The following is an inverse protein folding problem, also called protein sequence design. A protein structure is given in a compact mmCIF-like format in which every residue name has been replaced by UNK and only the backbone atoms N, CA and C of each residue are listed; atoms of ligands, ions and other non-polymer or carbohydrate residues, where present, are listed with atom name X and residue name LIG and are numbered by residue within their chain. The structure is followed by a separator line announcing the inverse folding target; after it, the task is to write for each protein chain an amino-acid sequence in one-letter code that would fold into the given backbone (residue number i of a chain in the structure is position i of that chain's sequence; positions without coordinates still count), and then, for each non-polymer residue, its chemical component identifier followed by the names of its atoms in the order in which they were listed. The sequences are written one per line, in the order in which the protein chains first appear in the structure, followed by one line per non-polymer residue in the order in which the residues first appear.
data_IF_114894974335
#
_entry.id   IF_114894974335
#
_cell.length_a   1.000
_cell.length_b   1.000
_cell.length_c   1.000
_cell.angle_alpha   90.00
_cell.angle_beta   90.00
_cell.angle_gamma   90.00
#
_symmetry.space_group_name_H-M   'P 1'
#
loop_
_entity.id
_entity.type
_entity.pdbx_description
1 polymer ?
#
# COMPACT_ATOMS: atom_id res chain seq x y z
N UNK A 1 -0.83 -11.86 -7.12
CA UNK A 1 -0.69 -13.41 -7.21
C UNK A 1 0.42 -13.54 -8.26
N UNK A 2 1.87 -14.05 -7.83
CA UNK A 2 2.76 -14.48 -8.68
C UNK A 2 3.16 -16.12 -7.52
N UNK A 3 3.65 -17.02 -8.01
CA UNK A 3 3.73 -18.24 -7.25
C UNK A 3 4.54 -17.85 -5.77
N UNK A 4 4.24 -17.94 -4.73
CA UNK A 4 4.29 -17.58 -3.39
C UNK A 4 4.86 -15.57 -3.31
N UNK A 5 4.20 -15.15 -3.92
CA UNK A 5 4.51 -13.30 -3.84
C UNK A 5 2.78 -12.77 -4.41
N UNK A 6 2.73 -12.16 -3.06
CA UNK A 6 1.22 -11.30 -3.12
C UNK A 6 1.68 -9.92 -2.92
N UNK A 7 0.91 -9.01 -3.49
CA UNK A 7 1.10 -7.79 -4.01
C UNK A 7 -0.11 -7.05 -3.42
N UNK A 8 -0.14 -6.01 -2.38
CA UNK A 8 -1.30 -4.68 -3.01
C UNK A 8 -0.35 -3.73 -3.26
N UNK A 9 -1.80 -2.91 -4.25
CA UNK A 9 -1.08 -1.60 -4.92
C UNK A 9 -1.90 -0.57 -3.94
N UNK A 10 -1.27 0.18 -3.27
CA UNK A 10 -2.06 1.64 -2.27
C UNK A 10 -2.01 2.70 -3.56
N UNK A 11 -3.27 3.00 -4.23
CA UNK A 11 -3.23 4.44 -5.02
C UNK A 11 -3.49 5.48 -3.76
N UNK A 12 -3.19 6.95 -3.88
CA UNK A 12 -3.60 7.75 -3.53
C UNK A 12 -4.75 8.53 -3.87
N UNK A 13 -5.88 8.21 -4.25
CA UNK A 13 -7.16 9.26 -4.75
C UNK A 13 -7.65 10.11 -3.25
N UNK A 14 -6.94 10.34 -2.39
CA UNK A 14 -7.52 11.03 -1.44
C UNK A 14 -7.70 12.49 -1.52
N UNK A 15 -8.75 13.09 -1.87
CA UNK A 15 -8.96 14.69 -2.05
C UNK A 15 -8.69 14.99 -3.40
N UNK A 16 -8.47 14.05 -4.02
CA UNK A 16 -8.87 14.23 -5.69
C UNK A 16 -10.57 14.49 -5.68
N UNK A 17 -10.93 15.56 -6.64
CA UNK A 17 -12.69 15.38 -6.67
C UNK A 17 -12.42 14.63 -8.07
N UNK A 18 -11.74 14.70 -9.07
CA UNK A 18 -11.43 14.48 -10.97
C UNK A 18 -10.93 13.06 -10.91
N UNK A 19 -11.26 12.09 -10.42
CA UNK A 19 -10.67 10.34 -10.94
C UNK A 19 -10.50 9.70 -12.10
N UNK A 20 -10.93 11.32 -13.31
CA UNK A 20 -10.44 10.97 -14.35
C UNK A 20 -8.95 11.12 -14.58
N UNK A 21 -7.76 9.93 -15.55
CA UNK A 21 -6.51 9.90 -15.43
C UNK A 21 -5.64 11.02 -16.14
N UNK A 22 -6.64 11.44 -17.29
CA UNK A 22 -6.39 12.33 -18.17
C UNK A 22 -5.68 13.61 -17.75
N UNK A 23 -4.85 14.48 -17.04
CA UNK A 23 -4.10 15.69 -17.15
C UNK A 23 -4.79 16.46 -18.61
N UNK A 24 -5.87 16.87 -18.66
CA UNK A 24 -6.13 17.84 -20.05
C UNK A 24 -5.57 19.17 -20.32
N UNK A 25 -5.60 19.68 -18.88
CA UNK A 25 -5.31 20.88 -18.84
C UNK A 25 -3.87 20.83 -18.14
N UNK A 26 -3.07 19.92 -18.21
CA UNK A 26 -1.44 19.65 -17.33
C UNK A 26 -1.57 19.54 -15.77
N UNK A 27 -3.15 20.00 -15.40
CA UNK A 27 -3.28 20.30 -14.01
C UNK A 27 -4.02 19.50 -13.33
N UNK A 28 -3.80 18.58 -11.96
CA UNK A 28 -4.13 17.97 -11.52
C UNK A 28 -4.18 18.08 -10.13
N UNK A 29 -4.94 18.07 -8.84
CA UNK A 29 -5.25 17.95 -7.68
C UNK A 29 -3.94 17.07 -7.28
N UNK A 30 -2.64 17.66 -6.11
CA UNK A 30 -2.07 16.51 -5.61
C UNK A 30 -3.16 15.78 -4.56
N UNK A 31 -2.94 14.35 -4.59
CA UNK A 31 -3.79 14.01 -3.38
C UNK A 31 -3.09 13.98 -2.00
N UNK A 32 -4.07 14.03 -0.82
CA UNK A 32 -4.00 14.59 0.45
C UNK A 32 -2.96 12.62 1.12
N UNK A 33 -1.55 14.06 1.47
CA UNK A 33 -0.84 12.81 2.00
C UNK A 33 -1.72 11.90 3.23
N UNK A 34 -1.44 10.78 3.64
CA UNK A 34 -1.55 9.79 4.35
C UNK A 34 -0.10 9.64 4.99
N UNK A 35 -0.55 9.62 6.35
CA UNK A 35 0.52 9.09 7.08
C UNK A 35 0.12 7.92 8.30
N UNK A 36 1.30 7.55 9.03
CA UNK A 36 1.12 5.89 9.53
C UNK A 36 0.15 5.43 9.82
N UNK A 37 -0.33 4.59 8.55
CA UNK A 37 -1.42 4.16 8.01
C UNK A 37 -1.18 2.35 8.42
N UNK A 38 -2.26 1.89 8.81
CA UNK A 38 -2.20 0.03 9.15
C UNK A 38 -3.04 -0.65 8.24
N UNK A 39 -2.47 -1.00 7.35
CA UNK A 39 -3.19 -2.11 6.02
C UNK A 39 -3.43 -3.45 6.32
N UNK A 40 -4.66 -3.30 6.65
CA UNK A 40 -5.28 -4.80 7.14
C UNK A 40 -5.39 -5.74 5.62
N UNK A 41 -4.78 -6.93 5.28
CA UNK A 41 -4.91 -7.46 4.33
C UNK A 41 -5.61 -9.34 4.68
N UNK A 42 -6.71 -9.17 4.45
CA UNK A 42 -7.33 -10.31 4.76
C UNK A 42 -7.16 -11.81 4.32
N UNK A 43 -6.66 -12.71 4.15
CA UNK A 43 -6.09 -13.95 3.33
C UNK A 43 -6.13 -14.89 5.09
N UNK A 44 -5.96 -16.05 4.07
CA UNK A 44 -5.52 -17.86 4.82
C UNK A 44 -4.40 -17.78 4.92
N UNK A 45 -3.32 -17.41 3.86
CA UNK A 45 -1.71 -17.44 3.05
C UNK A 45 -1.40 -17.14 4.45
N UNK A 46 0.08 -18.18 4.93
CA UNK A 46 0.65 -17.29 5.55
C UNK A 46 1.75 -16.76 4.57
N UNK A 47 2.47 -16.02 4.90
CA UNK A 47 3.72 -15.50 4.76
C UNK A 47 4.79 -15.25 5.78
N UNK A 48 6.16 -15.15 5.05
CA UNK A 48 7.36 -14.93 6.21
C UNK A 48 7.77 -13.18 6.51
N UNK A 49 7.70 -12.71 5.20
CA UNK A 49 8.04 -11.71 5.32
C UNK A 49 6.99 -10.64 4.59
N UNK A 50 7.56 -9.36 4.80
CA UNK A 50 6.22 -8.25 4.18
C UNK A 50 7.53 -6.66 3.92
N UNK A 51 6.95 -6.95 3.17
CA UNK A 51 8.04 -5.40 2.39
C UNK A 51 6.84 -4.32 2.01
N UNK A 52 7.46 -2.80 2.21
CA UNK A 52 6.88 -1.84 1.59
C UNK A 52 7.94 -1.13 0.14
N UNK A 53 7.47 -0.62 -0.80
CA UNK A 53 8.22 0.04 -1.65
C UNK A 53 7.61 1.46 -2.06
N UNK A 54 7.92 2.20 -2.67
CA UNK A 54 7.51 3.36 -3.32
C UNK A 54 8.84 3.91 -4.95
N UNK A 55 7.86 4.32 -5.38
CA UNK A 55 8.96 5.38 -6.48
C UNK A 55 8.89 6.98 -5.47
N UNK A 56 7.88 7.12 -5.04
CA UNK A 56 7.63 8.33 -4.06
C UNK A 56 9.28 8.73 -2.90
N UNK A 57 9.92 10.04 -3.04
CA UNK A 57 11.02 10.15 -2.38
C UNK A 57 11.14 9.59 -1.03
N UNK A 58 10.23 8.72 -0.16
CA UNK A 58 10.57 8.43 1.31
C UNK A 58 11.35 6.71 0.75
N UNK A 59 11.06 6.45 -0.40
CA UNK A 59 11.63 5.22 -0.79
C UNK A 59 12.64 4.62 -2.07
N UNK A 60 11.99 6.03 -2.60
CA UNK A 60 13.48 6.13 -3.86
C UNK A 60 13.35 4.89 -4.45
N UNK A 61 12.35 3.87 -5.03
CA UNK A 61 11.67 2.79 -5.41
C UNK A 61 12.83 1.49 -4.70
N UNK A 62 12.74 1.69 -3.60
CA UNK A 62 13.87 0.82 -2.45
C UNK A 62 12.63 0.30 -1.67
N UNK A 63 12.80 -1.71 -1.73
CA UNK A 63 11.85 -2.22 -1.08
C UNK A 63 12.23 -2.07 0.73
N UNK A 64 11.69 -1.76 1.81
CA UNK A 64 11.90 -2.04 2.74
C UNK A 64 11.21 -2.85 3.59
N UNK A 65 12.15 -3.82 4.37
CA UNK A 65 11.07 -4.98 5.34
C UNK A 65 10.42 -4.15 6.52
N UNK A 66 9.33 -4.67 6.24
CA UNK A 66 8.14 -4.03 8.04
C UNK A 66 7.73 -5.04 8.28
N UNK A 67 7.33 -4.97 9.68
CA UNK A 67 7.03 -5.59 10.88
C UNK A 67 5.56 -6.07 10.17
N UNK A 68 4.95 -7.52 10.25
CA UNK A 68 3.94 -7.84 9.88
C UNK A 68 3.21 -8.61 11.17
N UNK A 69 2.22 -8.31 11.32
CA UNK A 69 1.04 -8.99 12.39
C UNK A 69 0.14 -10.25 12.09
N UNK A 70 0.05 -11.09 12.26
CA UNK A 70 -1.62 -11.98 11.80
C UNK A 70 -2.39 -11.64 13.18
N UNK A 71 -3.82 -11.28 12.60
CA UNK A 71 -5.00 -11.41 13.55
C UNK A 71 -6.00 -11.77 12.94
N UNK A 72 -6.98 -12.33 13.68
CA UNK A 72 -8.92 -12.48 13.48
C UNK A 72 -9.41 -11.19 14.04
N UNK A 73 -10.29 -11.45 12.81
CA UNK A 73 -11.90 -10.43 13.15
C UNK A 73 -13.05 -11.12 12.83
N UNK A 74 -14.15 -10.43 12.78
CA UNK A 74 -15.55 -11.29 12.23
C UNK A 74 -15.42 -11.49 11.46
N UNK A 75 -14.48 -10.80 10.15
CA UNK A 75 -14.46 -10.64 8.85
C UNK A 75 -13.09 -11.74 8.52
N UNK A 76 -12.76 -12.35 9.08
CA UNK A 76 -11.70 -13.29 8.92
C UNK A 76 -10.06 -13.40 9.15
N UNK A 77 -9.15 -14.00 9.19
CA UNK A 77 -7.92 -14.10 9.62
C UNK A 77 -7.71 -12.85 8.31
N UNK A 78 -6.36 -11.99 9.18
CA UNK A 78 -5.62 -11.10 8.27
C UNK A 78 -3.98 -10.95 8.70
N UNK A 79 -3.66 -10.31 8.12
CA UNK A 79 -2.04 -9.61 7.81
C UNK A 79 -2.03 -8.46 8.44
N UNK A 80 -1.61 -7.57 9.32
CA UNK A 80 -1.18 -6.24 9.14
C UNK A 80 0.20 -6.01 9.40
N UNK A 81 0.20 -4.42 8.49
CA UNK A 81 1.28 -4.26 7.92
C UNK A 81 1.34 -2.08 8.25
N UNK A 82 2.14 -1.99 9.03
CA UNK A 82 2.37 -0.40 8.86
C UNK A 82 2.90 -0.13 7.54
N UNK A 83 2.40 1.27 6.95
CA UNK A 83 2.52 2.06 6.09
C UNK A 83 3.44 3.54 6.50
N UNK A 84 4.09 4.01 6.96
CA UNK A 84 4.40 4.94 7.22
C UNK A 84 4.50 6.81 6.95
N UNK A 85 3.90 6.60 5.25
CA UNK A 85 3.64 7.46 3.97
C UNK A 85 2.99 6.91 3.10
N UNK A 86 1.83 7.36 2.77
CA UNK A 86 1.68 6.95 1.31
C UNK A 86 1.49 8.62 0.96
N UNK A 87 1.90 8.94 -0.49
CA UNK A 87 1.89 10.12 -1.18
C UNK A 87 1.07 9.69 -2.03
N UNK A 88 1.49 9.14 -3.17
CA UNK A 88 0.99 8.87 -4.13
C UNK A 88 0.87 7.25 -4.49
N UNK A 89 1.86 6.32 -4.81
CA UNK A 89 1.82 5.08 -4.63
C UNK A 89 2.50 4.26 -3.69
N UNK A 90 2.33 3.58 -3.19
CA UNK A 90 3.17 2.41 -2.52
C UNK A 90 2.27 0.99 -2.95
N UNK A 91 3.63 -0.20 -3.01
CA UNK A 91 3.43 -1.22 -3.09
C UNK A 91 3.82 -1.87 -2.07
N UNK A 92 2.59 -2.85 -1.25
CA UNK A 92 2.97 -3.91 -0.56
C UNK A 92 3.52 -5.02 -1.00
N UNK A 93 3.94 -6.04 -0.75
CA UNK A 93 4.51 -7.26 -1.16
C UNK A 93 4.83 -7.94 0.10
N UNK A 94 4.00 -9.70 0.26
CA UNK A 94 4.14 -10.58 0.75
C UNK A 94 4.77 -11.66 0.44
N UNK A 95 6.12 -12.45 1.04
CA UNK A 95 6.54 -13.67 0.61
C UNK A 95 7.25 -14.57 1.63
#
# INVERSE_FOLDING_TARGET
EKDGIEALQLINLSGVNDVTWRANEGKKATPTKKENLKVKYYTENTYTHAYVTSPDPAFNGVSKEVPMSVGEDDTGAYIEVPVSSLEYWDMIYFQ
#
